data_IF_459488060917
#
_entry.id   IF_459488060917
#
_cell.length_a   1.000
_cell.length_b   1.000
_cell.length_c   1.000
_cell.angle_alpha   90.00
_cell.angle_beta   90.00
_cell.angle_gamma   90.00
#
_symmetry.space_group_name_H-M   'P 1'
#
loop_
_entity.id
_entity.type
_entity.pdbx_description
1 polymer ?
#
# COMPACT_ATOMS: atom_id res chain seq x y z
N UNK A 1 3.60 2.13 9.83
CA UNK A 1 4.52 2.30 8.81
C UNK A 1 5.15 0.69 8.64
N UNK A 2 5.57 0.30 7.37
CA UNK A 2 6.48 -0.79 7.29
C UNK A 2 7.28 -0.54 5.96
N UNK A 3 8.64 -0.91 5.99
CA UNK A 3 9.52 0.07 5.28
C UNK A 3 10.15 1.00 5.75
N UNK A 4 10.93 1.50 4.11
CA UNK A 4 11.70 2.61 4.44
C UNK A 4 11.33 3.33 2.92
N UNK A 5 10.64 4.71 3.39
CA UNK A 5 10.26 5.45 1.97
C UNK A 5 11.05 6.16 1.02
N UNK A 6 12.59 6.50 1.80
CA UNK A 6 13.48 7.49 1.26
C UNK A 6 13.36 7.27 -0.31
N UNK A 7 13.58 5.92 -0.88
CA UNK A 7 14.02 6.46 -2.33
C UNK A 7 12.57 5.41 -2.74
N UNK A 8 11.50 5.92 -2.68
CA UNK A 8 10.18 5.80 -3.41
C UNK A 8 10.34 6.91 -4.40
N UNK A 9 10.09 6.51 -5.35
CA UNK A 9 9.59 7.68 -6.79
C UNK A 9 8.13 7.80 -7.13
N UNK A 10 7.27 7.06 -6.33
CA UNK A 10 5.59 6.93 -6.73
C UNK A 10 4.99 6.91 -5.17
N UNK A 11 4.16 7.33 -4.83
CA UNK A 11 2.97 7.34 -3.89
C UNK A 11 1.46 6.73 -4.26
N UNK A 12 1.13 5.38 -3.72
CA UNK A 12 -0.22 5.56 -4.14
C UNK A 12 -0.99 5.56 -2.81
N UNK A 13 -2.21 6.13 -3.19
CA UNK A 13 -3.16 6.21 -2.07
C UNK A 13 -4.24 5.49 -2.26
N UNK A 14 -4.55 4.72 -1.22
CA UNK A 14 -5.77 3.66 -0.93
C UNK A 14 -7.23 3.84 -0.02
N UNK A 15 -7.90 4.82 -0.45
CA UNK A 15 -8.76 5.31 0.75
C UNK A 15 -9.10 7.20 0.67
N UNK A 16 -9.18 7.02 1.62
CA UNK A 16 -8.98 8.96 1.67
C UNK A 16 -8.35 9.64 2.78
N UNK A 17 -6.89 10.09 2.66
CA UNK A 17 -6.35 10.70 3.55
C UNK A 17 -6.43 12.15 4.08
N UNK A 18 -8.25 12.86 4.13
CA UNK A 18 -8.50 13.73 4.45
C UNK A 18 -8.67 13.25 5.81
N UNK A 19 -8.46 14.63 6.86
CA UNK A 19 -8.47 14.55 8.15
C UNK A 19 -9.81 14.00 9.31
N UNK A 20 -10.98 14.55 7.76
CA UNK A 20 -12.48 14.69 8.62
C UNK A 20 -12.60 13.23 8.27
N UNK A 21 -12.12 12.27 7.12
CA UNK A 21 -12.09 10.68 6.99
C UNK A 21 -12.00 10.10 8.28
N UNK A 22 -12.73 9.18 8.55
CA UNK A 22 -12.26 8.72 10.48
C UNK A 22 -12.38 7.22 9.68
N UNK A 23 -12.55 6.82 8.13
CA UNK A 23 -12.20 5.41 7.82
C UNK A 23 -10.95 5.23 7.23
N UNK A 24 -10.39 5.85 7.69
CA UNK A 24 -8.32 5.69 7.32
C UNK A 24 -8.10 5.39 5.71
N UNK A 25 -6.58 5.64 5.90
CA UNK A 25 -6.22 4.93 4.90
C UNK A 25 -5.20 4.43 4.62
N UNK A 26 -4.34 3.77 3.70
CA UNK A 26 -2.59 3.58 3.41
C UNK A 26 -2.22 4.41 2.13
N UNK A 27 -0.84 4.30 2.32
CA UNK A 27 -0.06 4.88 1.72
C UNK A 27 0.74 3.87 1.35
N UNK A 28 1.18 3.15 -0.19
CA UNK A 28 2.29 2.81 -0.65
C UNK A 28 2.98 3.40 -1.23
N UNK A 29 4.52 2.83 -1.26
CA UNK A 29 5.72 4.00 -1.53
C UNK A 29 6.15 2.72 -2.42
N UNK A 30 5.89 3.40 -3.55
CA UNK A 30 6.97 2.54 -4.96
C UNK A 30 8.16 3.23 -5.55
N UNK A 31 9.16 1.96 -5.68
CA UNK A 31 10.66 2.45 -6.65
C UNK A 31 10.29 1.72 -7.59
N UNK A 32 9.96 1.92 -9.12
CA UNK A 32 9.77 1.63 -10.05
C UNK A 32 9.05 0.37 -10.23
N UNK A 33 7.89 0.63 -9.64
CA UNK A 33 7.04 -0.16 -9.41
C UNK A 33 6.68 -1.58 -8.04
N UNK A 34 8.06 -1.35 -7.67
CA UNK A 34 7.90 -2.22 -6.70
C UNK A 34 7.46 -1.34 -5.25
N UNK A 35 6.97 -1.79 -4.45
CA UNK A 35 6.43 -1.93 -3.26
C UNK A 35 7.57 -1.91 -2.22
N UNK A 36 8.17 -0.79 -1.72
CA UNK A 36 9.16 -0.22 -0.54
C UNK A 36 8.85 -0.54 0.65
N UNK A 37 7.95 0.66 0.73
CA UNK A 37 6.97 0.68 2.26
C UNK A 37 5.46 1.20 2.40
N UNK A 38 5.41 1.19 3.53
CA UNK A 38 3.86 1.48 3.45
C UNK A 38 3.61 2.25 4.48
N UNK A 39 2.51 2.75 4.38
CA UNK A 39 1.93 3.46 5.79
C UNK A 39 0.48 3.07 5.93
N UNK A 40 -0.05 2.93 7.09
CA UNK A 40 -1.36 2.61 7.08
C UNK A 40 -2.12 2.86 8.27
N UNK A 41 -2.74 3.70 7.95
CA UNK A 41 -3.73 4.83 9.55
C UNK A 41 -5.46 4.26 9.59
N UNK A 42 -5.44 3.86 10.42
CA UNK A 42 -6.77 3.10 11.12
C UNK A 42 -6.99 1.89 10.11
N UNK A 43 -5.97 1.11 9.63
CA UNK A 43 -6.34 0.27 8.41
C UNK A 43 -5.58 -1.24 9.00
N UNK A 44 -5.75 -1.89 9.79
CA UNK A 44 -4.92 -2.86 10.15
C UNK A 44 -5.06 -3.96 8.92
N UNK A 45 -5.70 -4.62 8.19
CA UNK A 45 -5.93 -5.20 7.40
C UNK A 45 -4.55 -5.09 6.08
N UNK A 46 -4.64 -3.39 5.94
CA UNK A 46 -3.77 -3.17 5.19
C UNK A 46 -2.09 -3.07 5.14
N UNK A 47 -2.10 -2.91 6.60
CA UNK A 47 -0.94 -2.63 7.69
C UNK A 47 -0.45 -4.66 7.67
N UNK A 48 -1.20 -5.76 7.36
CA UNK A 48 -1.09 -7.00 7.66
C UNK A 48 -0.40 -7.59 5.86
N UNK A 49 -1.07 -7.10 4.78
CA UNK A 49 -0.99 -7.04 3.23
C UNK A 49 0.38 -6.06 3.43
N UNK A 50 0.34 -4.82 3.65
CA UNK A 50 1.61 -4.44 3.21
C UNK A 50 3.12 -4.66 3.31
N UNK A 51 2.97 -5.38 5.19
CA UNK A 51 4.61 -6.17 5.31
C UNK A 51 4.73 -7.29 4.44
N UNK A 52 3.86 -7.68 3.81
CA UNK A 52 4.04 -8.86 3.02
C UNK A 52 4.42 -8.11 1.33
N UNK A 53 3.86 -7.19 0.99
CA UNK A 53 4.09 -6.57 -0.21
C UNK A 53 5.72 -6.24 -0.20
N UNK A 54 6.30 -5.34 0.97
CA UNK A 54 7.16 -4.75 1.35
C UNK A 54 8.06 -5.88 1.47
N UNK A 55 8.02 -7.11 2.19
CA UNK A 55 8.61 -7.81 2.16
C UNK A 55 9.41 -8.76 0.88
N UNK A 56 8.60 -9.19 0.41
CA UNK A 56 8.69 -9.90 -1.03
C UNK A 56 9.18 -9.02 -2.09
N UNK A 57 9.39 -7.85 -2.11
CA UNK A 57 9.52 -6.50 -2.92
C UNK A 57 8.54 -6.95 -4.02
N UNK A 58 7.16 -6.48 -4.10
CA UNK A 58 5.84 -6.92 -4.43
C UNK A 58 6.08 -5.86 -5.79
N UNK A 59 6.62 -6.40 -7.32
CA UNK A 59 5.63 -5.26 -8.17
C UNK A 59 4.15 -5.23 -8.65
N UNK A 60 3.79 -4.38 -8.35
CA UNK A 60 1.96 -4.06 -8.31
C UNK A 60 2.03 -2.95 -9.16
N UNK A 61 0.87 -2.85 -9.56
CA UNK A 61 0.67 -2.00 -10.42
C UNK A 61 -0.43 -0.83 -9.34
N UNK A 62 -0.19 0.56 -9.68
CA UNK A 62 -1.03 1.64 -8.97
C UNK A 62 -2.56 1.24 -8.78
N UNK A 63 -3.33 0.82 -9.98
CA UNK A 63 -4.44 1.19 -10.03
C UNK A 63 -5.22 -0.39 -9.09
N UNK A 64 -4.44 -1.56 -8.85
CA UNK A 64 -4.42 -2.13 -8.02
C UNK A 64 -4.87 -1.72 -6.26
N UNK A 65 -3.58 -1.14 -6.23
CA UNK A 65 -3.09 -0.80 -4.88
C UNK A 65 -4.16 0.28 -4.48
N UNK A 66 -4.63 1.28 -5.30
CA UNK A 66 -5.56 2.12 -4.68
C UNK A 66 -7.56 1.52 -4.99
N UNK A 67 -7.32 0.26 -5.66
CA UNK A 67 -8.58 -0.10 -5.46
C UNK A 67 -9.09 -0.49 -4.33
N UNK A 68 -9.97 0.18 -3.71
CA UNK A 68 -10.58 -0.22 -2.59
C UNK A 68 -11.53 -1.57 -2.59
N UNK A 69 -11.96 -1.78 -3.63
CA UNK A 69 -13.14 -3.10 -4.07
C UNK A 69 -12.19 -4.74 -3.87
N UNK A 70 -10.69 -4.06 -4.21
CA UNK A 70 -9.95 -5.37 -3.77
C UNK A 70 -9.71 -5.60 -2.32
N UNK A 71 -9.59 -6.69 -1.38
CA UNK A 71 -9.49 -7.33 -0.32
C UNK A 71 -8.30 -7.13 -0.11
N UNK A 72 -7.16 -6.26 0.88
CA UNK A 72 -5.95 -6.15 1.05
C UNK A 72 -5.22 -7.45 1.07
N UNK A 73 -5.88 -8.31 1.37
CA UNK A 73 -5.32 -9.72 1.88
C UNK A 73 -5.05 -10.62 0.10
N UNK A 74 -5.80 -10.05 -0.38
CA UNK A 74 -6.13 -10.36 -1.96
C UNK A 74 -4.77 -10.00 -2.81
N UNK A 75 -4.14 -8.65 -2.40
CA UNK A 75 -2.83 -7.55 -3.01
C UNK A 75 -2.16 -8.66 -3.67
N UNK A 76 -1.33 -9.84 -2.49
CA UNK A 76 -0.51 -10.77 -3.17
C UNK A 76 -0.42 -11.40 -4.44
N UNK A 77 -1.45 -11.80 -4.39
CA UNK A 77 -2.49 -12.37 -5.86
C UNK A 77 -2.25 -11.50 -7.47
N UNK A 78 -2.02 -10.23 -7.33
CA UNK A 78 -1.81 -9.50 -8.26
C UNK A 78 0.21 -8.80 -8.16
N UNK A 79 0.87 -9.74 -7.55
CA UNK A 79 2.25 -9.26 -7.61
C UNK A 79 3.03 -9.75 -8.54
N UNK A 80 4.01 -9.56 -9.04
CA UNK A 80 4.88 -10.16 -10.33
C UNK A 80 6.24 -10.51 -9.96
#
# INVERSE_FOLDING_TARGET
>A
MTGLSQDADQIVVRGNPSVDDENGFALFYLQEGVVIAADSVARPKEFIASKQLVKERARISEEILADESIEPVKLMGFAS
#
